data_IF_265860687202
#
_entry.id   IF_265860687202
#
_cell.length_a   1.000
_cell.length_b   1.000
_cell.length_c   1.000
_cell.angle_alpha   90.00
_cell.angle_beta   90.00
_cell.angle_gamma   90.00
#
_symmetry.space_group_name_H-M   'P 1'
#
loop_
_entity.id
_entity.type
_entity.pdbx_description
1 polymer ?
#
# COMPACT_ATOMS: atom_id res chain seq x y z
N UNK A 1 7.47 0.40 11.61
CA UNK A 1 7.37 1.16 10.88
C UNK A 1 7.60 0.89 9.73
N UNK A 2 8.80 1.15 9.27
CA UNK A 2 8.84 0.75 7.43
C UNK A 2 8.60 -0.85 7.64
N UNK A 3 9.64 -1.39 8.69
CA UNK A 3 9.87 -3.06 8.28
C UNK A 3 7.81 -3.81 8.43
N UNK A 4 7.42 -2.88 9.22
CA UNK A 4 6.03 -3.36 9.38
C UNK A 4 4.83 -2.80 8.15
N UNK A 5 5.67 -1.71 7.51
CA UNK A 5 4.75 -1.46 5.97
C UNK A 5 5.08 -2.62 5.19
N UNK A 6 6.63 -2.64 4.75
CA UNK A 6 7.60 -3.30 3.90
C UNK A 6 6.24 -5.13 3.99
N UNK A 7 6.05 -5.36 5.12
CA UNK A 7 5.83 -6.56 5.75
C UNK A 7 3.91 -6.98 5.57
N UNK A 8 3.51 -5.65 5.38
CA UNK A 8 2.21 -5.51 5.00
C UNK A 8 2.39 -5.28 3.07
N UNK A 9 3.03 -4.77 2.95
CA UNK A 9 3.38 -4.81 1.40
C UNK A 9 3.89 -6.03 0.45
N UNK A 10 4.57 -7.01 0.87
CA UNK A 10 4.83 -7.78 0.37
C UNK A 10 3.85 -8.73 1.16
N UNK A 11 2.86 -8.60 1.32
CA UNK A 11 1.57 -9.70 1.82
C UNK A 11 0.53 -8.98 1.11
N UNK A 12 0.33 -7.86 0.49
CA UNK A 12 -0.51 -7.64 -0.66
C UNK A 12 0.12 -8.10 -1.70
N UNK A 13 0.89 -8.22 -2.21
CA UNK A 13 1.94 -8.50 -3.46
C UNK A 13 1.49 -10.11 -3.62
N UNK A 14 1.80 -10.80 -2.49
CA UNK A 14 1.61 -12.26 -2.55
C UNK A 14 0.09 -12.30 -2.41
N UNK A 15 -0.76 -11.83 -2.09
CA UNK A 15 -2.46 -11.86 -2.15
C UNK A 15 -2.51 -11.63 -3.75
N UNK A 16 -2.43 -10.68 -4.41
CA UNK A 16 -2.52 -10.22 -5.52
C UNK A 16 -1.86 -11.46 -6.81
N UNK A 17 -1.44 -12.35 -6.39
CA UNK A 17 -0.87 -13.72 -7.69
C UNK A 17 -1.97 -14.51 -7.48
N UNK A 18 -3.42 -14.41 -6.70
CA UNK A 18 -4.60 -15.22 -5.99
C UNK A 18 -5.42 -14.84 -7.36
N UNK A 19 -6.53 -15.07 -7.46
CA UNK A 19 -7.75 -14.84 -8.47
C UNK A 19 -8.28 -13.22 -8.06
N UNK A 20 -7.74 -12.10 -8.45
CA UNK A 20 -8.42 -11.06 -8.42
C UNK A 20 -9.86 -10.81 -8.83
N UNK A 21 -10.42 -11.51 -9.43
CA UNK A 21 -12.17 -11.61 -9.85
C UNK A 21 -12.78 -12.06 -8.61
N UNK A 22 -12.28 -12.76 -7.81
CA UNK A 22 -12.63 -12.73 -6.47
C UNK A 22 -12.52 -11.44 -5.52
N UNK A 23 -13.73 -11.33 -4.84
CA UNK A 23 -13.65 -10.46 -3.78
C UNK A 23 -13.46 -9.94 -2.27
N UNK A 24 -12.66 -11.55 -2.52
CA UNK A 24 -12.03 -11.61 -0.65
C UNK A 24 -10.99 -11.24 -1.29
N UNK A 25 -10.54 -11.78 -2.28
CA UNK A 25 -8.87 -11.67 -2.51
C UNK A 25 -8.72 -10.15 -2.83
N UNK A 26 -9.27 -9.37 -3.29
CA UNK A 26 -9.57 -7.59 -3.34
C UNK A 26 -9.68 -7.53 -2.20
N UNK A 27 -10.35 -7.47 -1.07
CA UNK A 27 -10.92 -6.98 0.11
C UNK A 27 -9.06 -7.62 0.74
N UNK A 28 -8.61 -8.71 0.86
CA UNK A 28 -7.30 -9.19 1.48
C UNK A 28 -6.35 -7.80 1.12
N UNK A 29 -6.24 -7.85 -0.15
CA UNK A 29 -4.96 -6.98 -0.96
C UNK A 29 -5.54 -5.50 0.06
N UNK A 30 -6.57 -5.23 -0.20
CA UNK A 30 -7.32 -3.62 0.41
C UNK A 30 -6.46 -3.38 1.66
N UNK A 31 -7.25 -4.40 2.61
CA UNK A 31 -6.71 -4.26 4.31
C UNK A 31 -5.19 -3.99 4.18
N UNK A 32 -4.21 -4.85 3.53
CA UNK A 32 -2.92 -5.24 3.60
C UNK A 32 -2.59 -3.53 2.80
N UNK A 33 -3.08 -3.22 1.85
CA UNK A 33 -2.49 -1.79 1.52
C UNK A 33 -2.97 -0.84 2.59
N UNK A 34 -4.18 -0.69 3.21
CA UNK A 34 -4.55 0.15 3.93
C UNK A 34 -3.48 0.08 5.36
N UNK A 35 -3.41 -1.57 5.56
CA UNK A 35 -2.34 -1.20 7.11
C UNK A 35 -0.90 -0.82 6.76
N UNK A 36 -0.55 -1.34 5.68
CA UNK A 36 0.57 -0.56 5.22
C UNK A 36 0.89 1.01 5.18
N UNK A 37 0.05 1.21 4.30
CA UNK A 37 0.43 3.41 4.60
C UNK A 37 -0.09 3.61 5.69
N UNK A 38 -0.95 3.20 6.73
CA UNK A 38 -0.63 3.19 8.09
C UNK A 38 0.37 3.69 8.99
N UNK A 39 1.25 2.00 8.63
CA UNK A 39 2.52 1.91 9.06
C UNK A 39 3.70 2.88 8.71
N UNK A 40 3.41 3.72 7.47
CA UNK A 40 3.89 4.54 6.94
C UNK A 40 3.38 6.03 7.64
N UNK A 41 2.68 6.27 8.19
CA UNK A 41 1.52 7.43 8.69
C UNK A 41 3.00 7.67 9.85
N UNK A 42 3.17 6.57 10.70
CA UNK A 42 3.61 6.77 12.20
C UNK A 42 4.78 6.98 11.89
N UNK A 43 6.05 7.02 10.50
CA UNK A 43 7.18 7.29 10.54
C UNK A 43 6.95 9.29 10.73
N UNK A 44 8.38 9.49 11.29
CA UNK A 44 8.93 11.04 11.81
C UNK A 44 8.99 11.72 10.01
N UNK A 45 8.06 12.82 10.17
CA UNK A 45 7.94 13.50 8.85
C UNK A 45 8.95 13.83 8.09
N UNK A 46 10.39 14.10 8.49
CA UNK A 46 11.72 14.24 7.46
C UNK A 46 11.69 12.98 6.83
N UNK A 47 12.16 12.08 7.50
CA UNK A 47 11.85 10.40 7.02
C UNK A 47 10.68 9.97 6.10
N UNK A 48 9.86 10.37 6.38
CA UNK A 48 8.54 10.13 5.63
C UNK A 48 8.53 10.95 3.99
N UNK A 49 8.94 12.44 4.34
CA UNK A 49 9.32 13.34 3.34
C UNK A 49 10.32 13.07 2.36
N UNK A 50 11.08 12.75 2.85
CA UNK A 50 13.09 11.97 2.43
C UNK A 50 12.65 10.49 1.62
N UNK A 51 11.79 10.07 2.22
CA UNK A 51 12.04 8.41 1.32
C UNK A 51 10.46 8.51 0.28
N UNK A 52 9.18 8.98 0.70
CA UNK A 52 8.14 9.26 -0.43
C UNK A 52 7.56 10.64 -1.21
N UNK A 53 8.14 12.10 -0.18
CA UNK A 53 8.49 13.13 -0.97
C UNK A 53 6.39 13.15 -1.52
N UNK A 54 6.10 13.43 -2.90
CA UNK A 54 4.84 13.60 -3.55
C UNK A 54 4.38 12.38 -3.53
N UNK A 55 4.57 11.33 -3.64
CA UNK A 55 3.76 10.08 -3.21
C UNK A 55 3.24 9.53 -1.91
N UNK A 56 3.54 10.46 -0.99
CA UNK A 56 2.97 10.26 0.40
C UNK A 56 1.25 10.61 0.39
N UNK A 57 1.10 12.25 -0.01
CA UNK A 57 -0.74 12.27 -0.38
C UNK A 57 -1.15 11.35 -1.64
N UNK A 58 -0.40 10.90 -2.25
CA UNK A 58 -1.38 9.93 -3.09
C UNK A 58 -1.46 8.91 -2.33
N UNK A 59 -0.57 8.21 -1.96
CA UNK A 59 -0.81 6.80 -0.50
C UNK A 59 -2.08 6.91 -0.05
N UNK A 60 -1.84 8.11 0.63
CA UNK A 60 -2.94 9.14 1.73
C UNK A 60 -4.60 8.72 0.78
N UNK A 61 -4.09 9.46 -0.28
CA UNK A 61 -5.55 9.01 -0.69
C UNK A 61 -5.91 8.08 -1.45
N UNK A 62 -5.46 7.23 -1.69
CA UNK A 62 -5.80 5.79 -2.04
C UNK A 62 -6.57 5.06 -0.98
N UNK A 63 -5.38 5.30 0.52
CA UNK A 63 -6.51 4.43 1.44
C UNK A 63 -7.90 4.98 1.91
N UNK A 64 -7.68 6.29 1.64
CA UNK A 64 -9.03 7.17 1.92
C UNK A 64 -10.13 6.32 0.94
N UNK A 65 -9.84 6.18 -0.31
CA UNK A 65 -10.60 5.47 -1.03
C UNK A 65 -11.02 4.19 -0.81
N UNK A 66 -10.12 3.41 -0.23
CA UNK A 66 -10.34 2.39 0.84
C UNK A 66 -11.76 2.10 2.02
N UNK A 67 -10.87 2.89 2.40
CA UNK A 67 -11.47 3.10 3.52
C UNK A 67 -13.17 3.86 3.55
N UNK A 68 -13.61 4.16 2.69
CA UNK A 68 -14.74 4.92 2.12
C UNK A 68 -15.55 3.84 1.25
N UNK A 69 -14.97 3.08 1.03
CA UNK A 69 -15.47 1.50 -0.12
C UNK A 69 -16.62 1.13 0.79
N UNK A 70 -17.83 1.43 1.33
CA UNK A 70 -18.39 1.03 2.51
C UNK A 70 -19.60 -0.04 1.86
N UNK A 71 -19.88 -0.21 0.28
CA UNK A 71 -20.51 -0.64 -0.66
C UNK A 71 -19.48 -1.63 -1.12
N UNK A 72 -19.00 -1.42 -2.18
CA UNK A 72 -17.62 -2.23 -2.72
C UNK A 72 -16.36 -1.22 -2.58
N UNK A 73 -14.94 -1.98 -2.71
CA UNK A 73 -13.80 -1.78 -2.80
C UNK A 73 -14.01 -1.69 -4.47
N UNK A 74 -13.54 -0.73 -4.79
CA UNK A 74 -13.15 0.12 -6.28
C UNK A 74 -12.00 -1.10 -6.88
N UNK A 75 -12.37 -2.25 -7.92
CA UNK A 75 -11.19 -3.44 -7.87
C UNK A 75 -9.83 -2.93 -8.80
N UNK A 76 -10.74 -1.82 -9.44
CA UNK A 76 -9.45 -1.31 -10.39
C UNK A 76 -8.53 -1.01 -9.61
N UNK A 77 -9.45 0.17 -8.58
CA UNK A 77 -8.16 1.00 -8.02
C UNK A 77 -7.49 -0.35 -7.12
N UNK A 78 -7.60 -1.10 -6.25
CA UNK A 78 -6.76 -1.90 -5.93
C UNK A 78 -5.53 -2.68 -6.82
N UNK A 79 -5.97 -3.46 -8.21
CA UNK A 79 -5.41 -4.02 -8.82
C UNK A 79 -3.91 -2.65 -9.89
N UNK A 80 -4.43 -1.58 -9.59
CA UNK A 80 -3.96 -0.75 -10.48
C UNK A 80 -2.61 -0.50 -9.41
N UNK A 81 -2.73 -0.50 -8.14
CA UNK A 81 -2.49 -0.14 -6.65
C UNK A 81 -1.11 -1.42 -6.71
N UNK A 82 -1.41 -2.08 -6.21
CA UNK A 82 -0.68 -3.13 -5.99
C UNK A 82 0.06 -4.27 -7.29
N UNK A 83 -0.44 -4.15 -8.45
CA UNK A 83 0.37 -4.14 -9.66
C UNK A 83 1.34 -3.56 -10.06
N UNK A 84 1.13 -2.23 -9.68
CA UNK A 84 1.85 -1.14 -10.66
C UNK A 84 2.29 -0.07 -9.76
N UNK A 85 2.08 0.42 -9.21
CA UNK A 85 2.02 1.53 -7.99
C UNK A 85 3.19 1.11 -6.84
N UNK A 86 2.03 -0.16 -6.58
CA UNK A 86 3.30 -0.74 -5.01
C UNK A 86 4.42 -1.10 -5.28
N UNK A 87 5.23 -1.93 -5.99
CA UNK A 87 6.30 -2.18 -6.62
C UNK A 87 7.72 -1.51 -5.89
N UNK A 88 7.54 -0.54 -7.13
CA UNK A 88 7.82 0.92 -7.48
C UNK A 88 8.15 0.87 -5.61
N UNK A 89 7.28 1.45 -4.94
CA UNK A 89 7.43 2.21 -3.53
C UNK A 89 7.85 1.45 -2.33
N UNK A 90 8.03 -0.50 -2.68
CA UNK A 90 8.25 -1.52 -1.96
C UNK A 90 9.79 -1.31 -1.96
N UNK A 91 10.87 -1.06 -3.37
CA UNK A 91 11.81 -0.99 -3.84
C UNK A 91 12.63 0.31 -2.99
N UNK A 92 12.08 1.68 -3.54
CA UNK A 92 12.42 2.70 -2.62
C UNK A 92 12.69 2.54 -1.01
N UNK A 93 11.50 1.87 -0.23
CA UNK A 93 11.57 1.24 0.96
C UNK A 93 12.67 0.65 1.48
N UNK A 94 13.07 -0.11 0.98
CA UNK A 94 14.12 -1.58 1.09
C UNK A 94 15.31 -0.49 0.99
N UNK A 95 15.36 0.22 -0.57
CA UNK A 95 16.40 1.00 -0.74
C UNK A 95 17.00 2.07 0.77
N UNK A 96 15.92 2.76 1.25
CA UNK A 96 15.46 3.66 2.27
C UNK A 96 16.12 3.13 3.49
N UNK A 97 15.72 2.02 3.55
CA UNK A 97 15.74 1.12 4.90
C UNK A 97 17.49 0.35 5.22
N UNK A 98 18.16 0.36 4.26
CA UNK A 98 19.67 0.26 4.47
C UNK A 98 21.01 1.35 4.21
N UNK A 99 20.29 2.57 3.95
CA UNK A 99 20.58 3.70 4.35
C UNK A 99 20.72 4.67 5.66
#
# INVERSE_FOLDING_TARGET
MIAEALEHFDIAISHSQRDLSDQIVIDAVAMRLSAGVEALGALDPDTRTRLLGDQWPRMRGMRNRIAHGYGFIDDTIVRQTVLVNLPTVVDALRAGAQA
#
